data_IF_066135935525
#
_entry.id   IF_066135935525
#
_cell.length_a   1.000
_cell.length_b   1.000
_cell.length_c   1.000
_cell.angle_alpha   90.00
_cell.angle_beta   90.00
_cell.angle_gamma   90.00
#
_symmetry.space_group_name_H-M   'P 1'
#
loop_
_entity.id
_entity.type
_entity.pdbx_description
1 polymer ?
#
# COMPACT_ATOMS: atom_id res chain seq x y z
N UNK A 1 2.35 -4.54 -3.04
CA UNK A 1 0.48 -4.70 -2.59
C UNK A 1 0.80 -3.46 -1.88
N UNK A 2 -1.10 -3.73 -1.94
CA UNK A 2 -1.69 -2.32 -1.04
C UNK A 2 -0.83 -1.76 0.26
N UNK A 3 -0.86 -0.94 1.25
CA UNK A 3 -0.03 -0.55 2.25
C UNK A 3 -1.14 -1.10 3.43
N UNK A 4 -0.75 -1.93 4.20
CA UNK A 4 -1.25 -2.15 5.52
C UNK A 4 -1.85 -3.82 5.44
N UNK A 5 -1.10 -4.23 4.13
CA UNK A 5 -1.59 -5.85 3.73
C UNK A 5 -0.22 -6.77 4.22
N UNK A 6 0.45 -6.03 5.39
CA UNK A 6 1.52 -7.04 6.24
C UNK A 6 2.65 -7.58 5.24
N UNK A 7 3.00 -6.58 3.94
CA UNK A 7 4.73 -7.34 3.28
C UNK A 7 5.32 -7.01 4.40
N UNK A 8 5.90 -6.30 5.21
CA UNK A 8 7.01 -6.48 6.19
C UNK A 8 6.63 -7.28 7.07
N UNK A 9 5.50 -7.44 7.43
CA UNK A 9 5.44 -8.70 8.21
C UNK A 9 5.77 -10.16 7.79
N UNK A 10 5.35 -10.23 6.53
CA UNK A 10 5.53 -11.59 5.67
C UNK A 10 7.35 -11.69 5.92
N UNK A 11 7.65 -10.83 5.65
CA UNK A 11 8.91 -10.16 5.25
C UNK A 11 9.97 -10.75 6.51
N UNK A 12 9.33 -10.36 8.07
CA UNK A 12 9.72 -10.85 9.50
C UNK A 12 9.48 -12.46 9.20
N UNK A 13 8.34 -12.93 8.96
CA UNK A 13 8.58 -14.42 9.48
C UNK A 13 8.97 -14.76 8.71
N UNK A 14 9.08 -14.81 7.31
CA UNK A 14 10.19 -15.20 6.48
C UNK A 14 11.86 -15.62 7.12
N UNK A 15 12.41 -14.64 7.61
CA UNK A 15 13.63 -14.20 8.42
C UNK A 15 13.59 -15.08 9.76
N UNK A 16 12.43 -15.16 10.33
CA UNK A 16 12.31 -15.97 11.55
C UNK A 16 12.58 -17.43 10.80
N UNK A 17 11.67 -17.81 10.62
CA UNK A 17 11.73 -19.38 9.74
C UNK A 17 12.90 -19.88 9.04
N UNK A 18 13.67 -18.81 8.70
CA UNK A 18 14.49 -18.78 7.87
C UNK A 18 15.55 -18.68 8.51
N UNK A 19 16.21 -17.78 9.85
CA UNK A 19 17.12 -17.10 10.37
C UNK A 19 18.83 -18.25 10.70
N UNK A 20 18.18 -19.59 10.56
CA UNK A 20 19.18 -20.46 10.60
C UNK A 20 20.03 -20.68 9.07
N UNK A 21 19.91 -20.30 8.36
CA UNK A 21 19.99 -20.22 6.85
C UNK A 21 20.98 -19.38 6.39
N UNK A 22 21.07 -18.05 7.01
CA UNK A 22 21.84 -17.02 6.65
C UNK A 22 22.65 -16.56 7.76
N UNK A 23 24.47 -16.30 7.55
CA UNK A 23 25.19 -15.96 8.64
C UNK A 23 25.17 -13.99 8.22
N UNK A 24 24.46 -13.81 7.86
CA UNK A 24 24.07 -12.31 8.04
C UNK A 24 22.59 -11.82 7.61
N UNK A 25 21.78 -11.33 8.60
CA UNK A 25 20.52 -10.84 8.03
C UNK A 25 20.52 -9.21 8.21
N UNK A 26 20.38 -8.15 7.24
CA UNK A 26 20.36 -6.81 7.59
C UNK A 26 18.80 -6.60 7.24
N UNK A 27 18.42 -5.45 7.86
CA UNK A 27 17.18 -4.83 7.80
C UNK A 27 17.42 -3.54 7.26
N UNK A 28 16.97 -3.02 5.95
CA UNK A 28 17.49 -1.81 5.21
C UNK A 28 16.22 -0.96 5.20
N UNK A 29 16.09 0.10 5.83
CA UNK A 29 14.70 1.29 5.63
C UNK A 29 14.84 1.95 4.30
N UNK A 30 14.44 1.23 3.24
CA UNK A 30 14.37 1.59 1.46
C UNK A 30 13.31 3.17 1.20
N UNK A 31 12.61 3.61 2.28
CA UNK A 31 11.59 4.75 1.70
C UNK A 31 12.35 5.72 1.16
N UNK A 32 13.26 6.16 1.56
CA UNK A 32 14.22 7.32 1.89
C UNK A 32 15.98 6.50 1.15
N UNK A 33 16.34 7.57 0.73
CA UNK A 33 18.25 7.65 -0.05
C UNK A 33 18.99 7.29 1.28
N UNK A 34 18.67 8.34 2.08
CA UNK A 34 19.49 8.80 3.74
C UNK A 34 19.52 7.68 4.46
N UNK A 35 18.32 6.60 4.72
CA UNK A 35 18.20 5.50 5.21
C UNK A 35 19.13 4.27 5.13
N UNK A 36 19.23 4.40 3.47
CA UNK A 36 19.44 3.19 3.21
C UNK A 36 20.98 3.28 3.06
N UNK A 37 21.91 4.56 2.76
CA UNK A 37 22.92 5.11 3.17
C UNK A 37 23.42 4.37 4.66
N UNK A 38 22.70 5.54 5.38
CA UNK A 38 23.27 4.87 7.00
C UNK A 38 22.89 3.53 7.32
N UNK A 39 22.23 2.36 7.22
CA UNK A 39 21.80 1.30 7.14
C UNK A 39 22.69 1.00 6.81
N UNK A 40 23.35 0.90 5.31
CA UNK A 40 24.86 0.12 4.84
C UNK A 40 25.81 0.98 5.56
N UNK A 41 26.02 1.45 6.16
CA UNK A 41 26.77 2.31 6.89
C UNK A 41 27.44 1.37 8.14
N UNK A 42 26.31 1.16 8.88
CA UNK A 42 25.95 0.40 10.01
C UNK A 42 26.41 -1.02 9.80
N UNK A 43 25.95 -1.66 8.08
CA UNK A 43 26.46 -2.84 8.30
C UNK A 43 28.12 -3.08 7.69
N UNK A 44 28.43 -1.73 7.13
CA UNK A 44 29.88 -2.00 7.11
C UNK A 44 30.82 -2.80 8.80
N UNK A 45 30.46 -1.84 9.43
CA UNK A 45 30.43 -2.01 11.01
C UNK A 45 30.61 -3.38 11.49
N UNK A 46 29.24 -3.75 10.90
CA UNK A 46 28.51 -5.33 11.51
C UNK A 46 29.45 -6.74 11.15
N UNK A 47 29.76 -6.28 9.83
CA UNK A 47 30.80 -6.88 9.01
C UNK A 47 32.08 -6.72 9.51
N UNK A 48 32.49 -5.78 10.27
CA UNK A 48 34.14 -6.23 10.37
C UNK A 48 34.91 -5.37 9.17
N UNK A 49 34.27 -4.59 8.40
CA UNK A 49 35.14 -3.61 7.56
C UNK A 49 35.90 -2.81 7.87
N UNK A 50 37.21 -3.07 7.32
CA UNK A 50 38.15 -1.66 7.75
C UNK A 50 37.93 -0.41 7.15
N UNK A 51 37.01 -0.02 7.21
CA UNK A 51 36.45 1.41 6.31
C UNK A 51 35.93 2.24 7.41
N UNK A 52 36.64 3.69 6.69
CA UNK A 52 35.35 4.90 7.50
C UNK A 52 34.04 4.81 7.22
N UNK A 53 33.60 5.04 8.74
CA UNK A 53 32.05 5.38 8.88
C UNK A 53 31.22 6.72 7.70
N UNK A 54 32.09 6.73 6.64
CA UNK A 54 31.32 7.87 5.84
C UNK A 54 30.35 6.98 4.29
N UNK A 55 29.29 7.58 4.36
CA UNK A 55 29.09 6.53 3.19
C UNK A 55 29.44 6.00 1.87
N UNK A 56 29.83 7.38 1.84
CA UNK A 56 30.40 7.13 0.18
C UNK A 56 31.66 5.94 0.29
N UNK A 57 32.19 5.70 1.42
CA UNK A 57 33.40 4.69 1.36
C UNK A 57 32.84 3.39 1.62
N UNK A 58 31.76 2.97 2.78
CA UNK A 58 31.49 2.27 3.80
C UNK A 58 30.46 1.34 2.68
N UNK A 59 29.56 1.99 2.02
CA UNK A 59 28.66 1.56 0.69
C UNK A 59 29.27 0.34 0.02
N UNK A 60 30.65 1.22 -0.85
CA UNK A 60 30.69 0.27 -1.96
C UNK A 60 31.59 -0.84 -1.29
N UNK A 61 32.37 -1.01 0.02
CA UNK A 61 33.20 -1.80 0.52
C UNK A 61 32.09 -2.93 0.90
N UNK A 62 30.76 -2.34 1.38
CA UNK A 62 29.73 -3.37 1.82
C UNK A 62 29.06 -4.35 0.92
N UNK A 63 29.29 -3.43 -0.77
CA UNK A 63 28.84 -3.88 -1.86
C UNK A 63 29.57 -4.95 -2.35
N UNK A 64 30.59 -4.98 -2.28
CA UNK A 64 32.08 -5.59 -2.61
C UNK A 64 32.28 -6.96 -2.06
N UNK A 65 32.01 -6.96 -0.55
CA UNK A 65 32.22 -7.99 0.76
C UNK A 65 30.71 -9.05 0.36
N UNK A 66 29.60 -8.31 -0.20
CA UNK A 66 28.64 -8.91 -0.14
C UNK A 66 28.51 -9.88 -1.26
N UNK A 67 29.20 -9.52 -2.85
CA UNK A 67 29.61 -9.67 -4.06
C UNK A 67 30.40 -10.71 -3.55
N UNK A 68 31.32 -10.78 -3.07
CA UNK A 68 32.65 -11.72 -3.14
C UNK A 68 31.97 -13.08 -2.01
N UNK A 69 31.16 -12.51 -1.27
CA UNK A 69 30.72 -13.60 -0.04
C UNK A 69 32.21 -13.42 1.01
N UNK A 70 32.63 -12.28 1.05
CA UNK A 70 33.66 -12.50 2.11
C UNK A 70 33.21 -10.91 2.95
N UNK A 71 33.80 -11.25 4.31
CA UNK A 71 33.83 -12.51 5.33
C UNK A 71 32.86 -13.54 5.28
N UNK A 72 31.75 -13.16 5.07
CA UNK A 72 30.12 -13.62 5.44
C UNK A 72 29.72 -14.62 3.90
N UNK A 73 29.44 -15.94 3.47
CA UNK A 73 28.47 -15.90 2.51
C UNK A 73 27.54 -15.88 3.06
N UNK A 74 26.43 -16.34 2.03
CA UNK A 74 25.31 -16.88 2.22
C UNK A 74 24.39 -15.77 3.35
N UNK A 75 24.39 -13.98 2.75
CA UNK A 75 23.51 -13.33 3.15
C UNK A 75 22.40 -13.32 3.14
N UNK A 76 21.71 -12.61 3.81
CA UNK A 76 20.04 -11.69 3.17
C UNK A 76 20.00 -10.06 3.95
N UNK A 77 19.71 -9.65 2.85
CA UNK A 77 19.34 -7.86 2.60
C UNK A 77 17.47 -7.56 2.61
N UNK A 78 17.25 -7.48 3.79
CA UNK A 78 15.81 -6.81 3.35
C UNK A 78 15.66 -5.57 3.07
N UNK A 79 15.15 -5.12 1.99
CA UNK A 79 14.84 -3.50 1.96
C UNK A 79 13.51 -3.61 2.05
N UNK A 80 13.17 -2.73 3.18
CA UNK A 80 12.07 -2.71 3.56
C UNK A 80 11.33 -0.96 3.08
N UNK A 81 9.91 -0.98 2.22
CA UNK A 81 9.19 0.24 2.19
C UNK A 81 9.55 0.60 1.26
N UNK A 82 10.45 0.21 -0.06
CA UNK A 82 11.07 0.52 -1.59
C UNK A 82 10.17 1.26 -1.99
N UNK A 83 10.57 2.53 -2.39
CA UNK A 83 9.64 3.41 -3.43
C UNK A 83 9.82 3.24 -5.09
N UNK A 84 11.25 3.85 -4.79
CA UNK A 84 12.44 4.14 -6.45
C UNK A 84 13.18 3.03 -6.38
N UNK A 85 12.47 2.61 -7.86
CA UNK A 85 13.09 1.10 -7.95
C UNK A 85 15.12 1.25 -8.10
N UNK A 86 15.02 2.32 -8.97
CA UNK A 86 16.54 2.49 -9.64
C UNK A 86 17.35 2.98 -8.61
N UNK A 87 17.02 4.05 -7.65
CA UNK A 87 17.43 4.60 -6.34
C UNK A 87 18.18 3.26 -5.27
N UNK A 88 17.15 2.25 -5.37
CA UNK A 88 17.06 1.35 -4.26
C UNK A 88 18.28 -0.04 -5.03
N UNK A 89 17.75 -0.09 -6.10
CA UNK A 89 18.54 -1.03 -7.11
C UNK A 89 20.27 -0.48 -6.58
N UNK A 90 20.55 0.30 -7.21
CA UNK A 90 21.81 0.75 -7.38
C UNK A 90 22.77 0.72 -5.69
N UNK A 91 22.26 -0.25 -5.07
CA UNK A 91 22.59 -0.73 -4.04
C UNK A 91 22.83 -2.27 -3.98
N UNK A 92 22.14 -2.87 -4.90
CA UNK A 92 22.33 -4.08 -4.70
C UNK A 92 23.35 -4.61 -5.06
N UNK A 93 24.52 -5.73 -4.26
CA UNK A 93 26.08 -6.03 -4.64
C UNK A 93 25.24 -7.06 -5.87
N UNK A 94 26.57 -6.78 -7.34
CA UNK A 94 26.26 -7.38 -8.59
C UNK A 94 26.46 -8.66 -8.49
N UNK A 95 25.46 -9.50 -7.91
CA UNK A 95 25.39 -11.07 -7.66
C UNK A 95 26.10 -11.34 -6.18
N UNK A 96 26.89 -12.54 -5.71
CA UNK A 96 26.97 -13.08 -4.40
C UNK A 96 26.22 -13.95 -4.27
N UNK A 97 26.38 -15.01 -3.24
CA UNK A 97 25.96 -15.62 -2.49
C UNK A 97 24.89 -15.85 -1.57
N UNK A 98 24.07 -14.44 -1.50
CA UNK A 98 23.36 -14.20 -0.69
C UNK A 98 21.74 -14.06 -1.72
N UNK A 99 20.78 -13.49 -0.78
CA UNK A 99 19.21 -13.27 -1.22
C UNK A 99 18.96 -12.01 -0.76
N UNK A 100 18.00 -11.14 -1.95
CA UNK A 100 17.12 -9.90 -1.24
C UNK A 100 16.01 -10.03 -1.40
N UNK A 101 15.45 -9.36 0.11
CA UNK A 101 13.97 -9.24 -0.01
C UNK A 101 13.60 -8.06 -0.42
N UNK A 102 12.70 -7.67 -1.05
CA UNK A 102 12.08 -6.18 -1.67
C UNK A 102 10.91 -6.06 -0.93
N UNK A 103 10.23 -5.23 0.14
CA UNK A 103 9.07 -4.77 0.64
C UNK A 103 8.44 -3.71 -0.49
N UNK A 104 7.57 -3.21 -1.51
CA UNK A 104 7.54 -2.18 -1.79
C UNK A 104 5.85 -2.27 -2.05
N UNK A 105 5.27 -0.76 -2.66
CA UNK A 105 3.88 -0.73 -2.81
C UNK A 105 4.00 -0.36 -4.57
N UNK A 106 5.53 -0.24 -4.64
CA UNK A 106 5.21 0.10 -6.63
C UNK A 106 5.50 -1.35 -7.31
N UNK A 107 4.47 -1.90 -7.66
CA UNK A 107 4.45 -2.96 -8.62
C UNK A 107 5.40 -2.91 -9.65
N UNK A 108 6.00 -2.27 -10.08
CA UNK A 108 7.02 -2.27 -11.55
C UNK A 108 7.36 -2.67 -11.43
N UNK A 109 8.26 -3.08 -9.62
CA UNK A 109 9.06 -4.18 -9.76
C UNK A 109 9.37 -5.18 -9.88
N UNK A 110 8.15 -5.77 -10.93
CA UNK A 110 8.33 -6.94 -11.54
C UNK A 110 9.02 -7.40 -12.53
N UNK A 111 9.28 -5.64 -13.38
CA UNK A 111 10.46 -6.06 -14.26
C UNK A 111 11.53 -6.03 -13.89
N UNK A 112 12.02 -6.49 -13.10
CA UNK A 112 13.44 -6.21 -12.38
C UNK A 112 13.53 -7.15 -11.51
N UNK A 113 12.46 -7.86 -10.68
CA UNK A 113 12.07 -9.14 -9.99
C UNK A 113 10.88 -10.04 -10.12
N UNK A 114 11.24 -11.43 -9.64
CA UNK A 114 10.00 -12.33 -9.26
C UNK A 114 8.90 -11.45 -8.60
N UNK A 115 7.77 -11.16 -8.47
CA UNK A 115 7.34 -10.50 -7.92
C UNK A 115 6.19 -11.45 -6.95
N UNK A 116 5.99 -11.40 -5.64
CA UNK A 116 5.19 -11.86 -4.95
C UNK A 116 3.92 -11.35 -4.22
N UNK A 117 2.90 -11.32 -5.39
CA UNK A 117 2.11 -10.77 -5.08
C UNK A 117 1.01 -10.27 -3.37
N UNK A 118 0.93 -9.76 -2.58
CA UNK A 118 0.37 -9.50 -1.38
C UNK A 118 -1.29 -8.89 -1.45
N UNK A 119 -1.84 -9.92 -1.44
CA UNK A 119 -3.52 -9.02 -1.03
C UNK A 119 -4.13 -8.73 0.28
N UNK A 120 -5.15 -8.29 0.62
CA UNK A 120 -5.69 -8.69 1.64
C UNK A 120 -5.84 -9.61 2.22
N UNK A 121 -6.18 -9.82 3.41
CA UNK A 121 -6.81 -11.27 4.05
C UNK A 121 -8.06 -11.96 3.73
N UNK A 122 -7.28 -13.10 3.06
CA UNK A 122 -9.13 -14.05 3.16
C UNK A 122 -9.99 -13.79 4.17
N UNK A 123 -11.43 -13.92 3.92
CA UNK A 123 -12.49 -13.39 5.16
C UNK A 123 -12.29 -14.58 6.26
N UNK A 124 -11.51 -15.37 6.47
CA UNK A 124 -11.35 -16.43 7.32
C UNK A 124 -10.33 -16.10 7.86
N UNK A 125 -9.28 -15.60 7.45
CA UNK A 125 -7.59 -14.96 7.97
C UNK A 125 -8.17 -13.57 8.78
N UNK A 126 -9.26 -12.97 8.36
CA UNK A 126 -9.69 -11.81 9.04
C UNK A 126 -10.08 -12.42 10.40
N UNK A 127 -11.42 -13.17 10.10
CA UNK A 127 -12.14 -13.70 11.23
C UNK A 127 -11.68 -14.45 12.58
N UNK A 128 -10.28 -14.92 11.70
CA UNK A 128 -9.45 -16.13 12.95
C UNK A 128 -8.38 -14.84 13.73
N UNK A 129 -8.00 -13.31 13.23
CA UNK A 129 -7.01 -12.87 13.80
C UNK A 129 -7.79 -11.96 14.76
N UNK A 130 -9.08 -11.83 14.14
CA UNK A 130 -10.05 -10.73 15.40
C UNK A 130 -10.06 -11.79 16.56
N UNK A 131 -11.03 -12.96 16.20
CA UNK A 131 -11.04 -14.01 17.56
C UNK A 131 -9.92 -13.77 17.87
N UNK A 132 -8.47 -14.13 17.81
CA UNK A 132 -7.49 -14.33 18.48
C UNK A 132 -6.78 -13.18 19.52
N UNK A 133 -7.15 -11.88 19.11
CA UNK A 133 -7.13 -10.61 19.62
C UNK A 133 -8.10 -10.35 20.45
N UNK A 134 -9.42 -10.44 20.34
CA UNK A 134 -10.56 -10.56 21.12
C UNK A 134 -10.91 -11.66 21.44
N UNK A 135 -10.65 -12.25 22.62
CA UNK A 135 -10.97 -13.51 23.08
C UNK A 135 -13.04 -13.12 23.46
N UNK A 136 -13.16 -14.23 22.91
CA UNK A 136 -14.72 -14.42 22.96
C UNK A 136 -15.76 -13.75 22.06
N UNK A 137 -15.07 -13.02 21.30
CA UNK A 137 -15.26 -12.60 19.68
C UNK A 137 -16.62 -13.66 19.17
N UNK A 138 -17.51 -13.60 18.92
CA UNK A 138 -18.63 -14.08 17.84
C UNK A 138 -17.88 -14.35 16.39
N UNK A 139 -18.12 -15.50 16.06
CA UNK A 139 -17.64 -15.63 14.42
C UNK A 139 -18.26 -14.53 13.61
N UNK A 140 -19.81 -14.36 13.84
CA UNK A 140 -20.89 -13.31 13.16
C UNK A 140 -20.39 -12.02 13.61
N UNK A 141 -19.60 -11.21 14.60
CA UNK A 141 -19.29 -10.18 14.96
C UNK A 141 -17.61 -9.51 14.17
N UNK A 142 -17.27 -11.06 14.21
CA UNK A 142 -15.97 -11.07 13.77
C UNK A 142 -16.21 -10.79 12.26
N UNK A 143 -17.03 -11.67 11.38
CA UNK A 143 -17.43 -11.75 9.97
C UNK A 143 -17.92 -10.16 9.81
N UNK A 144 -18.34 -9.63 10.35
CA UNK A 144 -18.91 -7.75 10.12
C UNK A 144 -17.89 -7.39 10.33
N UNK A 145 -16.87 -6.85 11.29
CA UNK A 145 -15.90 -6.21 11.85
C UNK A 145 -14.88 -6.25 10.58
N UNK A 146 -14.58 -7.81 10.37
CA UNK A 146 -13.91 -8.10 9.03
C UNK A 146 -14.58 -7.44 7.35
N UNK A 147 -16.03 -7.19 7.07
CA UNK A 147 -16.56 -6.63 6.01
C UNK A 147 -15.98 -5.55 6.35
N UNK A 148 -16.57 -4.89 7.34
CA UNK A 148 -16.85 -3.12 7.71
C UNK A 148 -15.16 -2.63 7.17
N UNK A 149 -14.44 -3.36 7.41
CA UNK A 149 -12.69 -3.00 7.20
C UNK A 149 -12.75 -3.88 5.96
N UNK A 150 -13.00 -4.42 5.38
CA UNK A 150 -12.63 -4.57 4.18
C UNK A 150 -11.16 -5.48 4.33
N UNK A 151 -11.36 -6.37 5.10
CA UNK A 151 -10.28 -7.13 4.89
C UNK A 151 -8.87 -7.30 5.12
N UNK A 152 -8.44 -5.36 5.28
CA UNK A 152 -7.19 -4.82 5.43
C UNK A 152 -6.33 -5.44 6.69
N UNK A 153 -5.58 -6.18 6.64
CA UNK A 153 -4.86 -6.61 7.95
C UNK A 153 -4.55 -5.71 8.99
N UNK A 154 -4.35 -4.83 8.47
CA UNK A 154 -3.63 -3.51 9.50
C UNK A 154 -5.02 -3.27 10.20
N UNK A 155 -5.94 -2.76 9.67
CA UNK A 155 -7.47 -2.09 10.03
C UNK A 155 -7.84 -3.06 10.98
N UNK A 156 -7.58 -4.85 10.29
CA UNK A 156 -8.50 -5.92 11.35
C UNK A 156 -7.71 -5.78 12.31
N UNK A 157 -6.67 -6.30 12.52
CA UNK A 157 -5.98 -5.82 13.68
C UNK A 157 -5.52 -4.86 14.64
N UNK A 158 -6.18 -3.45 13.89
CA UNK A 158 -6.56 -2.52 14.47
C UNK A 158 -7.91 -2.44 15.70
N UNK A 159 -8.80 -2.76 14.81
CA UNK A 159 -10.23 -3.11 15.67
C UNK A 159 -9.84 -3.90 16.39
N UNK A 160 -9.41 -5.63 16.05
CA UNK A 160 -9.72 -6.61 17.18
C UNK A 160 -8.72 -5.85 18.73
N UNK A 161 -7.42 -5.34 18.56
CA UNK A 161 -6.51 -4.68 19.43
C UNK A 161 -7.69 -3.87 20.59
N UNK A 162 -8.42 -2.66 19.60
CA UNK A 162 -9.44 -1.86 20.61
C UNK A 162 -10.66 -2.48 21.32
N UNK A 163 -11.04 -3.40 20.46
CA UNK A 163 -12.09 -4.42 21.21
C UNK A 163 -11.85 -5.21 22.67
N UNK A 164 -10.25 -5.54 21.90
CA UNK A 164 -9.68 -6.35 23.30
C UNK A 164 -9.47 -4.89 24.43
N UNK A 165 -9.03 -4.06 24.15
CA UNK A 165 -8.76 -3.00 24.86
C UNK A 165 -9.71 -2.20 25.91
N UNK A 166 -11.07 -2.01 25.18
CA UNK A 166 -12.09 -1.09 25.45
C UNK A 166 -13.30 -2.33 26.09
N UNK A 167 -13.38 -3.38 25.85
CA UNK A 167 -14.88 -4.28 25.66
C UNK A 167 -16.23 -3.59 24.53
N UNK A 168 -15.55 -2.79 24.17
CA UNK A 168 -16.61 -2.24 22.98
C UNK A 168 -17.50 -3.08 22.36
N UNK A 169 -18.81 -3.10 22.64
CA UNK A 169 -19.64 -4.06 21.36
C UNK A 169 -19.45 -3.91 19.83
N UNK A 170 -19.53 -4.67 19.40
CA UNK A 170 -19.00 -4.57 17.75
C UNK A 170 -20.36 -3.80 17.13
N UNK A 171 -21.32 -3.50 17.15
CA UNK A 171 -22.31 -2.27 16.84
C UNK A 171 -22.14 -1.15 17.21
N UNK A 172 -21.61 -0.93 18.11
CA UNK A 172 -21.28 0.62 18.71
C UNK A 172 -20.10 1.00 17.89
N UNK A 173 -19.01 -0.09 17.81
CA UNK A 173 -17.67 0.36 16.79
C UNK A 173 -17.98 0.91 15.81
N UNK A 174 -18.57 -0.15 15.31
CA UNK A 174 -19.76 -0.30 13.33
C UNK A 174 -20.63 1.06 13.54
N UNK A 175 -21.09 1.58 14.21
CA UNK A 175 -22.04 2.96 14.20
C UNK A 175 -20.55 4.09 14.18
N UNK A 176 -20.04 4.09 15.20
CA UNK A 176 -18.67 4.85 15.33
C UNK A 176 -18.01 5.02 14.27
N UNK A 177 -17.53 3.61 13.38
CA UNK A 177 -16.69 3.60 12.22
C UNK A 177 -17.72 3.92 11.19
N UNK A 178 -19.29 4.12 11.29
CA UNK A 178 -19.83 5.03 10.25
C UNK A 178 -20.11 6.72 10.43
N UNK A 179 -20.21 6.75 11.76
CA UNK A 179 -20.53 7.84 12.36
C UNK A 179 -19.11 9.15 12.03
N UNK A 180 -18.19 8.53 12.60
CA UNK A 180 -16.51 9.61 12.74
C UNK A 180 -15.38 8.74 12.26
N UNK A 181 -15.66 8.16 10.97
CA UNK A 181 -14.87 7.43 10.18
C UNK A 181 -12.88 7.91 10.49
N UNK A 182 -12.52 9.09 9.94
CA UNK A 182 -11.62 10.31 9.80
C UNK A 182 -10.99 9.64 11.08
N UNK A 183 -11.74 10.01 12.82
CA UNK A 183 -11.00 9.78 14.23
C UNK A 183 -10.75 8.49 14.51
N UNK A 184 -11.88 7.18 13.62
CA UNK A 184 -11.36 5.97 14.17
C UNK A 184 -10.47 5.35 13.47
N UNK A 185 -10.02 5.87 11.93
CA UNK A 185 -8.79 5.18 11.51
C UNK A 185 -7.97 6.27 11.43
N UNK A 186 -8.01 6.76 12.40
CA UNK A 186 -6.80 7.87 13.43
C UNK A 186 -6.73 7.74 14.80
N UNK A 187 -6.83 6.99 15.34
CA UNK A 187 -6.85 6.21 16.79
C UNK A 187 -5.66 5.06 16.11
N UNK A 188 -4.68 5.69 16.88
CA UNK A 188 -3.17 4.52 16.77
C UNK A 188 -4.34 3.50 18.00
N UNK A 189 -4.47 2.26 17.88
CA UNK A 189 -4.62 1.35 18.84
C UNK A 189 -3.80 0.42 19.71
N UNK A 190 -2.34 0.56 18.89
CA UNK A 190 -1.61 -0.44 19.59
C UNK A 190 0.12 -0.30 19.60
N UNK A 191 0.85 -0.40 20.73
CA UNK A 191 2.37 -0.22 20.77
C UNK A 191 2.54 -0.97 20.04
N UNK A 192 2.75 -1.66 19.32
CA UNK A 192 3.75 -3.08 18.29
C UNK A 192 2.99 -2.42 16.80
N UNK A 193 1.81 -1.37 15.83
CA UNK A 193 1.60 -0.57 15.20
C UNK A 193 1.02 1.20 15.49
N UNK A 194 2.36 1.58 15.68
CA UNK A 194 2.14 3.21 16.28
C UNK A 194 0.94 4.21 15.05
N UNK A 195 1.22 3.31 13.72
CA UNK A 195 0.50 4.06 12.17
C UNK A 195 -0.90 3.68 12.60
N UNK A 196 -1.79 5.01 12.45
CA UNK A 196 -3.04 4.54 12.24
C UNK A 196 -3.27 3.75 10.99
N UNK A 197 -4.25 3.63 10.51
CA UNK A 197 -5.04 3.17 9.16
C UNK A 197 -4.74 3.88 7.91
N UNK A 198 -5.60 4.95 8.45
CA UNK A 198 -5.05 6.09 7.63
C UNK A 198 -3.66 7.35 7.06
N UNK A 199 -2.82 6.82 7.60
CA UNK A 199 -1.57 6.93 7.55
C UNK A 199 -1.13 6.63 6.85
N UNK A 200 -1.69 5.32 6.59
CA UNK A 200 -0.35 4.46 5.79
C UNK A 200 -0.69 5.07 3.93
N UNK A 201 -1.50 5.74 3.44
CA UNK A 201 -1.82 6.39 2.25
C UNK A 201 -0.95 7.51 1.96
N UNK A 202 -0.92 8.33 3.35
CA UNK A 202 -0.85 9.75 3.28
C UNK A 202 0.48 10.45 2.88
N UNK A 203 1.49 9.05 2.64
CA UNK A 203 2.74 9.69 1.66
C UNK A 203 2.47 9.59 -0.07
N UNK A 204 1.39 8.43 -0.47
CA UNK A 204 1.58 8.25 -1.67
C UNK A 204 0.28 9.41 -2.07
N UNK A 205 -0.84 9.50 -1.11
CA UNK A 205 -1.87 10.81 -1.36
C UNK A 205 -0.99 12.23 -1.99
N UNK A 206 -0.05 12.04 -0.94
CA UNK A 206 0.88 13.60 -0.98
C UNK A 206 1.63 13.88 -2.26
N UNK A 207 1.96 12.20 -2.59
CA UNK A 207 2.83 12.86 -3.70
C UNK A 207 2.48 12.65 -4.91
N UNK A 208 1.19 12.36 -4.87
CA UNK A 208 0.20 12.04 -6.33
C UNK A 208 -0.39 13.85 -6.24
N UNK A 209 -0.55 14.47 -5.06
CA UNK A 209 -1.07 16.04 -4.92
C UNK A 209 0.04 17.07 -5.99
N UNK A 210 0.96 16.57 -5.72
CA UNK A 210 2.40 17.13 -6.02
C UNK A 210 2.79 17.01 -7.53
N UNK A 211 2.84 15.62 -7.76
CA UNK A 211 2.98 15.16 -9.13
C UNK A 211 1.92 14.75 -10.13
N UNK A 212 0.77 14.71 -9.98
CA UNK A 212 -0.21 14.42 -10.69
C UNK A 212 -1.79 14.95 -10.17
N UNK A 213 -1.91 15.92 -10.40
CA UNK A 213 -3.38 16.63 -9.29
C UNK A 213 -4.82 15.90 -10.01
N UNK A 214 -4.42 15.84 -11.44
CA UNK A 214 -6.18 15.29 -11.86
C UNK A 214 -6.20 13.90 -11.93
N UNK A 215 -4.81 13.09 -11.46
CA UNK A 215 -4.80 11.76 -11.32
C UNK A 215 -5.74 11.50 -9.87
N UNK A 216 -5.14 12.25 -8.48
CA UNK A 216 -5.59 13.03 -7.27
C UNK A 216 -7.33 13.08 -7.52
N UNK A 217 -7.40 14.14 -7.99
CA UNK A 217 -9.43 14.46 -8.52
C UNK A 217 -9.97 12.73 -8.94
N UNK A 218 -9.25 12.38 -10.21
CA UNK A 218 -10.03 11.06 -10.79
C UNK A 218 -10.41 9.97 -9.39
N UNK A 219 -9.14 9.89 -8.94
CA UNK A 219 -8.96 9.02 -7.66
C UNK A 219 -10.28 9.34 -6.59
N UNK A 220 -10.52 10.60 -6.57
CA UNK A 220 -11.82 11.40 -5.78
C UNK A 220 -13.11 10.71 -6.04
N UNK A 221 -13.06 10.98 -7.22
CA UNK A 221 -14.21 10.48 -7.93
C UNK A 221 -14.38 9.24 -7.86
N UNK A 222 -13.39 8.46 -7.98
CA UNK A 222 -13.49 6.91 -7.87
C UNK A 222 -14.02 6.61 -6.67
N UNK A 223 -13.92 7.36 -5.85
CA UNK A 223 -13.95 6.82 -3.93
C UNK A 223 -15.44 7.31 -3.80
N UNK A 224 -15.79 8.29 -4.78
CA UNK A 224 -17.37 8.38 -4.46
C UNK A 224 -18.56 7.58 -5.26
N UNK A 225 -18.08 6.32 -5.87
CA UNK A 225 -18.53 5.41 -6.29
C UNK A 225 -18.66 4.32 -5.44
N UNK A 226 -19.67 3.28 -5.60
CA UNK A 226 -18.96 1.83 -5.44
C UNK A 226 -18.15 1.29 -4.85
N UNK A 227 -17.57 0.84 -4.13
CA UNK A 227 -16.23 -0.61 -4.10
C UNK A 227 -16.09 -1.12 -4.96
N UNK A 228 -16.54 -1.39 -6.37
CA UNK A 228 -16.99 -2.73 -7.13
C UNK A 228 -15.75 -2.62 -8.13
N UNK A 229 -15.39 -2.90 -9.11
CA UNK A 229 -14.84 -2.49 -9.85
C UNK A 229 -15.07 -1.91 -11.81
N UNK A 230 -14.61 -0.87 -11.73
CA UNK A 230 -14.81 0.21 -12.09
C UNK A 230 -14.29 0.62 -13.68
N UNK A 231 -15.16 -0.30 -14.48
CA UNK A 231 -14.50 0.11 -16.32
C UNK A 231 -14.10 1.26 -16.46
N UNK A 232 -12.77 1.09 -17.40
CA UNK A 232 -12.44 1.90 -17.46
C UNK A 232 -12.75 2.49 -18.99
N UNK A 233 -13.56 2.24 -19.30
CA UNK A 233 -14.53 2.50 -20.74
C UNK A 233 -15.62 3.15 -20.48
N UNK A 234 -16.07 3.45 -19.31
CA UNK A 234 -16.66 4.41 -18.35
C UNK A 234 -16.06 5.85 -18.10
N UNK A 235 -14.74 5.85 -17.64
CA UNK A 235 -14.17 7.18 -17.58
C UNK A 235 -13.54 7.28 -18.98
N UNK A 236 -13.61 6.81 -20.08
CA UNK A 236 -13.48 7.24 -21.40
C UNK A 236 -14.48 8.02 -21.94
N UNK A 237 -15.98 7.69 -21.52
CA UNK A 237 -17.07 7.85 -21.81
C UNK A 237 -17.39 9.44 -20.99
N UNK A 238 -16.22 10.01 -20.33
CA UNK A 238 -16.91 10.78 -19.59
C UNK A 238 -16.20 12.57 -20.77
N UNK A 239 -15.82 12.48 -21.93
CA UNK A 239 -15.09 13.17 -22.67
C UNK A 239 -15.82 15.16 -22.55
N UNK A 240 -17.39 14.53 -22.63
CA UNK A 240 -18.32 15.63 -22.59
C UNK A 240 -18.89 16.27 -21.60
N UNK A 241 -18.23 15.71 -20.22
CA UNK A 241 -18.49 16.32 -18.77
C UNK A 241 -17.46 17.16 -18.17
N UNK A 242 -17.83 18.32 -18.36
CA UNK A 242 -17.42 19.10 -16.95
C UNK A 242 -17.15 19.14 -15.50
N UNK A 243 -15.87 18.88 -15.28
CA UNK A 243 -15.67 18.84 -13.53
C UNK A 243 -14.79 19.70 -13.43
N UNK A 244 -13.58 19.63 -13.63
CA UNK A 244 -12.68 20.54 -13.60
C UNK A 244 -11.66 20.81 -14.44
N UNK A 245 -11.08 21.99 -14.68
CA UNK A 245 -10.16 22.37 -15.63
C UNK A 245 -9.20 21.13 -16.06
N UNK A 246 -8.86 20.82 -15.13
CA UNK A 246 -7.49 19.93 -14.57
C UNK A 246 -7.85 18.46 -15.23
N UNK A 247 -9.16 17.92 -14.43
CA UNK A 247 -9.38 16.57 -14.72
C UNK A 247 -10.01 16.51 -16.67
N UNK A 248 -10.66 17.46 -17.28
CA UNK A 248 -11.36 17.62 -17.86
C UNK A 248 -10.02 17.41 -19.30
N UNK A 249 -9.35 17.86 -18.96
CA UNK A 249 -8.46 16.87 -19.36
C UNK A 249 -7.60 16.05 -20.05
N UNK A 250 -7.38 15.27 -18.60
CA UNK A 250 -7.29 14.64 -18.67
C UNK A 250 -8.54 13.34 -19.32
N UNK A 251 -9.64 13.34 -19.30
CA UNK A 251 -10.93 12.73 -19.49
C UNK A 251 -10.98 12.46 -20.96
N UNK A 252 -11.05 13.76 -21.65
CA UNK A 252 -10.66 13.48 -22.99
C UNK A 252 -9.31 13.44 -24.30
N UNK A 253 -8.22 13.13 -23.18
CA UNK A 253 -6.80 12.43 -24.15
C UNK A 253 -6.63 11.54 -23.91
N UNK A 254 -6.80 10.10 -24.33
CA UNK A 254 -6.97 8.63 -23.75
C UNK A 254 -5.56 8.35 -23.12
N UNK A 255 -3.94 9.38 -23.95
CA UNK A 255 -2.95 8.64 -23.10
C UNK A 255 -2.77 9.66 -21.99
N UNK A 256 -3.24 10.73 -21.75
CA UNK A 256 -3.39 11.69 -20.15
C UNK A 256 -3.83 10.67 -19.17
N UNK A 257 -5.38 9.74 -19.68
CA UNK A 257 -5.84 9.03 -19.07
C UNK A 257 -5.31 7.49 -18.64
N UNK A 258 -4.65 7.27 -19.55
CA UNK A 258 -3.81 5.89 -19.24
C UNK A 258 -3.07 6.58 -18.56
N UNK A 259 -2.01 7.60 -18.22
CA UNK A 259 -1.22 7.77 -17.42
C UNK A 259 -1.30 7.80 -16.50
N UNK A 260 -2.45 9.28 -15.90
CA UNK A 260 -3.23 9.46 -15.00
C UNK A 260 -4.04 7.82 -13.79
N UNK A 261 -4.24 7.20 -14.46
CA UNK A 261 -4.47 5.77 -14.18
C UNK A 261 -3.69 4.86 -13.69
N UNK A 262 -2.28 5.20 -14.37
CA UNK A 262 -1.16 4.14 -14.10
C UNK A 262 -0.26 5.19 -13.26
N UNK A 263 -0.33 6.30 -13.19
CA UNK A 263 0.17 6.84 -11.69
C UNK A 263 -0.39 6.23 -10.71
N UNK A 264 -1.95 6.06 -10.55
CA UNK A 264 -2.67 5.63 -9.28
C UNK A 264 -2.53 4.29 -9.05
N UNK A 265 -2.00 3.44 -10.08
CA UNK A 265 -1.53 2.23 -10.08
C UNK A 265 -0.45 1.79 -9.26
N UNK A 266 0.91 2.89 -10.24
CA UNK A 266 1.95 2.76 -9.63
C UNK A 266 2.16 2.78 -7.91
N UNK A 267 1.19 3.64 -7.43
CA UNK A 267 1.06 4.17 -5.83
C UNK A 267 0.26 2.92 -5.52
N UNK A 268 0.07 1.78 -6.00
CA UNK A 268 -0.65 0.62 -5.28
C UNK A 268 -2.13 1.57 -4.49
N UNK A 269 -2.51 2.72 -5.23
CA UNK A 269 -3.96 3.06 -4.68
C UNK A 269 -5.07 2.57 -5.47
N UNK A 270 -4.80 1.84 -6.32
CA UNK A 270 -5.98 1.12 -7.15
C UNK A 270 -5.12 -0.23 -7.90
N UNK A 271 -6.07 -1.32 -8.14
CA UNK A 271 -5.58 -2.53 -8.45
C UNK A 271 -6.40 -2.07 -10.22
N UNK A 272 -5.29 -2.40 -11.30
CA UNK A 272 -5.95 -2.50 -12.50
C UNK A 272 -6.06 -4.00 -13.06
N UNK A 273 -7.28 -3.95 -13.46
CA UNK A 273 -7.14 -5.20 -14.21
C UNK A 273 -7.30 -5.22 -15.52
N UNK A 274 -6.12 -5.56 -16.48
CA UNK A 274 -5.84 -5.18 -18.03
C UNK A 274 -6.77 -5.97 -18.58
N UNK A 275 -7.18 -7.70 -18.11
CA UNK A 275 -8.48 -8.37 -19.12
C UNK A 275 -9.77 -7.90 -18.84
N UNK A 276 -10.15 -7.13 -17.87
CA UNK A 276 -11.31 -6.97 -17.44
C UNK A 276 -11.58 -5.68 -18.36
N UNK A 277 -10.32 -4.69 -17.71
CA UNK A 277 -10.12 -3.37 -18.23
C UNK A 277 -10.85 -2.30 -17.39
N UNK A 278 -10.72 -3.09 -16.38
CA UNK A 278 -11.18 -2.47 -14.98
C UNK A 278 -10.32 -1.87 -14.07
N UNK A 279 -10.61 -0.60 -12.86
CA UNK A 279 -10.24 -0.41 -12.01
C UNK A 279 -10.55 -0.75 -10.84
N UNK A 280 -10.15 -1.05 -9.56
CA UNK A 280 -10.86 -1.07 -8.10
C UNK A 280 -9.73 -0.48 -7.34
N UNK A 281 -10.41 0.36 -6.46
CA UNK A 281 -9.98 0.87 -4.75
C UNK A 281 -10.65 -0.11 -3.84
N UNK A 282 -9.27 0.04 -2.63
CA UNK A 282 -10.45 -0.88 -1.63
C UNK A 282 -11.33 0.27 -0.64
N UNK A 283 -11.80 -0.37 0.38
CA UNK A 283 -13.07 0.11 0.52
C UNK A 283 -12.94 1.24 1.61
N UNK A 284 -11.94 1.05 2.26
CA UNK A 284 -11.31 1.77 3.39
C UNK A 284 -10.67 3.10 2.68
N UNK A 285 -9.93 2.81 1.64
CA UNK A 285 -9.64 4.08 1.05
C UNK A 285 -10.36 4.91 0.49
N UNK A 286 -11.52 4.26 -0.28
CA UNK A 286 -12.39 5.22 -0.94
C UNK A 286 -13.45 5.94 0.42
N UNK A 287 -13.82 5.15 1.64
CA UNK A 287 -14.11 6.00 2.81
C UNK A 287 -13.11 7.39 3.37
N UNK A 288 -12.17 6.81 3.45
CA UNK A 288 -11.19 7.87 3.89
C UNK A 288 -10.99 8.82 2.93
N UNK A 289 -11.05 8.63 1.78
CA UNK A 289 -10.78 9.70 0.82
C UNK A 289 -11.90 10.91 0.94
N UNK A 290 -13.03 9.95 0.90
CA UNK A 290 -14.34 10.94 0.84
C UNK A 290 -14.80 11.56 2.03
N UNK A 291 -14.21 11.41 3.33
CA UNK A 291 -14.61 11.44 4.39
C UNK A 291 -13.02 13.04 4.68
N UNK A 292 -12.42 12.46 4.17
CA UNK A 292 -11.03 13.85 4.02
C UNK A 292 -11.60 15.05 3.28
N UNK A 293 -12.68 14.55 2.19
CA UNK A 293 -12.98 16.18 1.49
C UNK A 293 -13.91 16.59 2.33
N UNK A 294 -13.77 18.25 1.72
CA UNK A 294 -14.65 19.41 2.31
C UNK A 294 -16.13 18.91 1.66
N UNK A 295 -16.98 19.32 2.33
CA UNK A 295 -18.34 19.42 2.01
C UNK A 295 -18.86 19.96 0.50
N UNK A 296 -18.02 21.01 -0.43
CA UNK A 296 -18.38 21.34 -1.43
C UNK A 296 -17.41 20.53 -2.37
N UNK A 297 -16.19 20.04 -2.18
CA UNK A 297 -15.41 19.60 -3.04
C UNK A 297 -16.70 17.96 -3.02
N UNK A 298 -17.14 17.13 -1.97
CA UNK A 298 -17.33 16.00 -1.58
C UNK A 298 -18.74 15.96 -2.88
N UNK A 299 -19.19 17.35 -2.65
CA UNK A 299 -20.63 17.32 -3.68
C UNK A 299 -20.26 17.30 -4.75
N UNK A 300 -18.81 18.13 -5.46
CA UNK A 300 -18.51 18.10 -7.07
C UNK A 300 -17.76 16.59 -7.11
N UNK A 301 -17.18 15.78 -6.77
CA UNK A 301 -16.96 14.73 -6.52
C UNK A 301 -17.60 13.62 -6.71
N UNK A 302 -18.57 13.90 -6.05
CA UNK A 302 -20.09 12.82 -6.60
C UNK A 302 -21.04 13.38 -7.50
N UNK A 303 -20.94 14.49 -7.78
CA UNK A 303 -21.84 14.64 -9.30
C UNK A 303 -21.02 14.70 -10.34
N UNK A 304 -19.75 14.20 -10.09
CA UNK A 304 -18.71 13.82 -11.33
C UNK A 304 -18.76 12.36 -11.26
N UNK A 305 -19.10 11.64 -10.16
CA UNK A 305 -19.29 10.37 -10.45
C UNK A 305 -20.02 10.11 -11.19
N UNK A 306 -21.73 10.74 -10.92
CA UNK A 306 -22.53 10.32 -10.96
C UNK A 306 -22.98 10.43 -12.68
N UNK A 307 -22.14 11.72 -13.29
CA UNK A 307 -22.19 11.88 -14.57
C UNK A 307 -20.94 11.24 -15.54
N UNK A 308 -19.69 10.66 -14.91
CA UNK A 308 -19.54 9.52 -15.71
C UNK A 308 -20.20 8.02 -15.62
N UNK A 309 -20.98 8.02 -14.14
CA UNK A 309 -21.82 6.46 -14.37
C UNK A 309 -23.04 6.75 -15.35
N UNK A 310 -23.84 8.06 -15.73
CA UNK A 310 -24.85 8.14 -16.51
C UNK A 310 -24.62 8.27 -18.27
N UNK A 311 -23.43 8.68 -18.17
CA UNK A 311 -22.59 8.43 -19.65
C UNK A 311 -21.82 7.52 -20.07
N UNK A 312 -21.58 6.59 -19.38
CA UNK A 312 -21.54 4.72 -19.72
C UNK A 312 -22.60 4.46 -20.22
N UNK A 313 -22.35 4.15 -21.61
CA UNK A 313 -23.62 3.12 -21.95
C UNK A 313 -23.55 1.80 -21.24
N UNK A 314 -24.40 1.17 -20.93
CA UNK A 314 -24.03 -0.57 -20.31
C UNK A 314 -23.68 -1.11 -21.14
N UNK A 315 -22.67 -1.58 -21.55
CA UNK A 315 -22.28 -2.51 -22.52
C UNK A 315 -23.46 -3.94 -21.90
N UNK A 316 -23.87 -4.45 -23.30
CA UNK A 316 -24.49 -5.72 -23.48
C UNK A 316 -23.51 -6.74 -22.43
N UNK A 317 -23.92 -7.42 -21.38
CA UNK A 317 -23.16 -8.44 -20.97
C UNK A 317 -22.66 -9.13 -22.42
N UNK A 318 -21.04 -9.72 -22.07
CA UNK A 318 -21.02 -10.71 -23.33
C UNK A 318 -21.49 -12.24 -23.30
N UNK A 319 -22.34 -12.70 -23.82
CA UNK A 319 -23.20 -13.99 -23.93
C UNK A 319 -21.89 -14.82 -24.14
#
# INVERSE_FOLDING_TARGET
GLGGVGKSQIAVEYVYRHSGEYNVIWWIPAEQESLILAALAELAAGLGLEVGPQANTAVPAVREALRTGKPFDNWLLVFDNAEDIEAVRSYFPNGGPGKIIVTSRNREWERVATPLSVDVFDREESISLLQRRARGLSAQDADRLADALGDLPLAVEQAGAWHAATGMPVDEYLQLLDERRPEILEMAPSPDYPLPVAAVWDISLGRLSVENPAARQLLQICACMAPEPIPLNMLRGGRNVQITPELDRVLRDPLLLARATRDLSKLSLVRLDHKAGTLQMHRLMQNVIVARLDPEERETMRNAAHLLLTTAKPGLPAS
#
